data_IF_910643861025
#
_entry.id   IF_910643861025
#
_cell.length_a   1.000
_cell.length_b   1.000
_cell.length_c   1.000
_cell.angle_alpha   90.00
_cell.angle_beta   90.00
_cell.angle_gamma   90.00
#
_symmetry.space_group_name_H-M   'P 1'
#
loop_
_entity.id
_entity.type
_entity.pdbx_description
1 polymer ?
#
# COMPACT_ATOMS: atom_id res chain seq x y z
N UNK A 1 -37.78 29.85 28.55
CA UNK A 1 -37.34 28.53 28.22
C UNK A 1 -36.52 28.24 26.85
N UNK A 2 -35.39 28.23 27.14
CA UNK A 2 -34.46 28.02 26.05
C UNK A 2 -33.66 26.87 25.77
N UNK A 3 -34.22 26.37 24.80
CA UNK A 3 -33.88 24.66 24.18
C UNK A 3 -32.07 25.30 23.60
N UNK A 4 -31.41 24.97 24.31
CA UNK A 4 -30.16 24.46 23.24
C UNK A 4 -30.04 23.43 22.64
N UNK A 5 -29.89 23.73 21.40
CA UNK A 5 -29.90 22.58 20.24
C UNK A 5 -28.60 22.34 20.40
N UNK A 6 -28.06 20.87 21.27
CA UNK A 6 -26.59 20.51 21.17
C UNK A 6 -26.53 20.29 19.64
N UNK A 7 -25.83 20.43 18.79
CA UNK A 7 -25.63 20.00 16.71
C UNK A 7 -24.56 19.02 17.71
N UNK A 8 -24.61 17.62 17.17
CA UNK A 8 -23.92 16.31 16.77
C UNK A 8 -23.10 16.52 15.78
N UNK A 9 -21.79 17.00 15.96
CA UNK A 9 -21.02 17.05 15.01
C UNK A 9 -20.63 15.43 14.28
N UNK A 10 -21.71 15.14 13.33
CA UNK A 10 -21.25 14.02 12.40
C UNK A 10 -19.79 14.06 12.13
N UNK A 11 -18.83 13.07 12.38
CA UNK A 11 -17.84 12.85 12.46
C UNK A 11 -17.48 12.50 10.51
N UNK A 12 -17.41 12.95 9.92
CA UNK A 12 -17.70 12.78 8.28
C UNK A 12 -16.74 11.73 8.27
N UNK A 13 -17.24 10.38 7.71
CA UNK A 13 -16.60 8.98 7.79
C UNK A 13 -16.10 8.93 6.39
N UNK A 14 -14.62 8.95 6.26
CA UNK A 14 -13.82 9.07 4.96
C UNK A 14 -14.54 7.87 3.90
N UNK A 15 -14.65 8.23 2.58
CA UNK A 15 -15.03 7.11 1.67
C UNK A 15 -13.67 6.50 1.89
N UNK A 16 -14.30 4.99 1.24
CA UNK A 16 -13.74 3.70 1.15
C UNK A 16 -12.91 3.96 -0.27
N UNK A 17 -11.33 4.06 -0.62
CA UNK A 17 -10.99 4.05 -1.69
C UNK A 17 -10.36 2.69 -2.45
N UNK A 18 -10.30 1.73 -1.88
CA UNK A 18 -10.12 0.04 -1.65
C UNK A 18 -10.50 -0.62 -0.98
N UNK A 19 -11.67 -1.38 -1.27
CA UNK A 19 -12.52 -2.55 -0.71
C UNK A 19 -12.16 -3.72 -1.37
N UNK A 20 -11.53 -4.86 -1.08
CA UNK A 20 -11.23 -6.38 -0.87
C UNK A 20 -12.29 -6.63 -0.63
N UNK A 21 -13.19 -7.61 -0.97
CA UNK A 21 -14.09 -8.90 -0.18
C UNK A 21 -13.62 -10.30 -1.26
N UNK A 22 -13.29 -11.50 -0.22
CA UNK A 22 -13.55 -12.40 -0.19
C UNK A 22 -12.57 -12.83 -1.96
N UNK A 23 -10.97 -11.96 -1.85
CA UNK A 23 -10.01 -12.11 -2.88
C UNK A 23 -9.94 -13.55 -2.77
N UNK A 24 -10.15 -14.31 -3.90
CA UNK A 24 -9.07 -16.08 -3.99
C UNK A 24 -8.34 -15.80 -5.47
N UNK A 25 -6.80 -15.76 -5.39
CA UNK A 25 -6.15 -15.32 -6.60
C UNK A 25 -4.72 -16.10 -6.38
N UNK A 26 -4.13 -16.39 -7.45
CA UNK A 26 -3.41 -17.18 -8.02
C UNK A 26 -2.75 -17.17 -9.33
N UNK A 27 -2.01 -18.10 -9.82
CA UNK A 27 -1.48 -18.06 -10.64
C UNK A 27 -1.76 -19.42 -11.51
N UNK A 28 -1.79 -19.57 -12.49
CA UNK A 28 -2.42 -20.57 -13.39
C UNK A 28 -3.70 -21.23 -12.21
N UNK A 29 -3.27 -22.77 -12.03
CA UNK A 29 -4.24 -23.16 -11.27
C UNK A 29 -4.04 -23.38 -9.96
N UNK A 30 -2.90 -22.70 -9.55
CA UNK A 30 -2.40 -22.48 -8.06
C UNK A 30 -3.04 -21.48 -7.39
N UNK A 31 -3.60 -22.05 -6.45
CA UNK A 31 -4.48 -20.35 -5.46
C UNK A 31 -3.63 -20.65 -4.21
N UNK A 32 -2.98 -19.21 -4.20
CA UNK A 32 -1.69 -18.39 -2.96
C UNK A 32 -2.79 -17.40 -2.51
N UNK A 33 -3.65 -17.23 -2.67
CA UNK A 33 -4.79 -16.19 -1.70
C UNK A 33 -5.87 -16.36 -1.43
N UNK A 34 -6.31 -16.45 -0.37
CA UNK A 34 -7.64 -17.57 0.38
C UNK A 34 -8.62 -16.69 0.77
N UNK A 35 -9.95 -15.53 -0.02
CA UNK A 35 -10.71 -15.11 0.84
C UNK A 35 -10.38 -13.65 1.93
N UNK A 36 -9.25 -13.00 1.44
CA UNK A 36 -8.71 -11.94 1.32
C UNK A 36 -9.65 -10.94 1.77
N UNK A 37 -10.41 -10.33 2.57
CA UNK A 37 -11.15 -8.82 3.24
C UNK A 37 -10.33 -7.86 3.93
N UNK A 38 -10.19 -6.94 3.07
CA UNK A 38 -9.77 -5.50 3.96
C UNK A 38 -10.34 -4.33 3.36
N UNK A 39 -10.32 -3.05 3.78
CA UNK A 39 -10.64 -2.04 3.27
C UNK A 39 -9.41 -0.88 3.40
N UNK A 40 -9.41 -0.01 2.34
CA UNK A 40 -8.32 1.17 3.07
C UNK A 40 -9.38 2.63 2.38
N UNK A 41 -9.63 3.32 4.12
CA UNK A 41 -10.06 4.85 3.56
C UNK A 41 -9.10 5.39 2.79
N UNK A 42 -9.62 6.74 2.24
CA UNK A 42 -8.94 7.90 1.07
C UNK A 42 -8.13 8.36 1.85
N UNK A 43 -6.87 8.97 1.77
CA UNK A 43 -6.02 9.13 2.29
C UNK A 43 -5.05 8.44 3.34
N UNK A 44 -5.50 7.39 3.38
CA UNK A 44 -4.86 6.40 4.30
C UNK A 44 -3.80 5.55 4.31
N UNK A 45 -3.30 5.05 5.02
CA UNK A 45 -1.51 3.96 4.26
C UNK A 45 -1.93 2.27 5.17
N UNK A 46 -1.75 1.65 4.69
CA UNK A 46 -1.68 0.31 5.02
C UNK A 46 -0.36 -0.35 4.86
N UNK A 47 -0.07 -1.08 6.03
CA UNK A 47 1.32 -1.69 6.21
C UNK A 47 0.89 -3.14 5.68
N UNK A 48 1.44 -3.93 4.47
CA UNK A 48 0.97 -5.03 4.28
C UNK A 48 2.69 -6.19 4.76
N UNK A 49 2.43 -6.96 5.71
CA UNK A 49 3.15 -7.54 6.42
C UNK A 49 3.28 -8.60 6.05
N UNK A 50 3.94 -9.58 6.67
CA UNK A 50 4.41 -11.06 6.72
C UNK A 50 5.64 -11.95 6.02
N UNK A 51 5.99 -12.94 6.57
CA UNK A 51 7.23 -13.26 5.42
C UNK A 51 7.57 -13.67 4.33
N UNK A 52 8.56 -14.09 3.79
CA UNK A 52 8.95 -14.23 2.40
C UNK A 52 7.77 -15.78 1.97
N UNK A 53 7.28 -15.42 1.00
CA UNK A 53 6.45 -16.40 0.17
C UNK A 53 4.77 -16.84 1.22
N UNK A 54 4.65 -15.88 1.76
CA UNK A 54 3.20 -15.81 2.36
C UNK A 54 2.26 -15.54 1.67
N UNK A 55 2.71 -14.55 0.12
CA UNK A 55 1.37 -14.71 -0.61
C UNK A 55 1.07 -12.83 -0.87
N UNK A 56 2.35 -12.02 0.01
CA UNK A 56 2.13 -10.59 0.01
C UNK A 56 2.33 -9.76 -1.80
N UNK A 57 3.50 -10.33 -2.33
CA UNK A 57 3.43 -10.00 -3.96
C UNK A 57 2.31 -10.46 -4.38
N UNK A 58 1.70 -11.65 -4.64
CA UNK A 58 0.76 -12.36 -4.71
C UNK A 58 -0.52 -11.42 -4.93
N UNK A 59 -0.96 -11.03 -3.32
CA UNK A 59 -1.67 -10.23 -3.02
C UNK A 59 -1.80 -8.57 -3.98
N UNK A 60 -0.73 -8.15 -4.03
CA UNK A 60 -0.13 -6.98 -4.93
C UNK A 60 -0.90 -7.16 -6.81
N UNK A 61 0.04 -8.31 -6.87
CA UNK A 61 -0.37 -8.96 -8.55
C UNK A 61 -1.86 -8.88 -8.46
N UNK A 62 -2.43 -9.14 -7.59
CA UNK A 62 -3.92 -9.42 -7.90
C UNK A 62 -4.63 -7.92 -7.52
N UNK A 63 -4.37 -7.06 -7.26
CA UNK A 63 -4.50 -5.97 -6.67
C UNK A 63 -4.37 -5.02 -8.43
N UNK A 64 -3.46 -5.29 -9.02
CA UNK A 64 -2.89 -4.99 -10.22
C UNK A 64 -3.01 -5.75 -11.62
N UNK A 65 -3.67 -6.91 -11.15
CA UNK A 65 -4.66 -8.00 -11.83
C UNK A 65 -3.90 -8.74 -13.13
N UNK A 66 -2.46 -9.20 -12.72
CA UNK A 66 -1.58 -9.94 -13.60
C UNK A 66 -1.55 -11.08 -12.70
N UNK A 67 -3.04 -11.73 -11.73
CA UNK A 67 -2.83 -13.16 -11.42
C UNK A 67 -4.11 -13.87 -11.59
N UNK A 68 -4.43 -14.85 -11.68
CA UNK A 68 -5.72 -15.69 -11.93
C UNK A 68 -6.55 -15.22 -10.94
N UNK A 69 -7.75 -14.49 -10.90
CA UNK A 69 -8.82 -14.48 -9.65
C UNK A 69 -9.56 -15.51 -9.84
N UNK A 70 -9.93 -16.73 -8.97
CA UNK A 70 -10.86 -16.91 -8.67
C UNK A 70 -11.95 -17.00 -8.03
N UNK A 71 -12.12 -15.92 -7.19
CA UNK A 71 -13.06 -15.48 -6.57
C UNK A 71 -12.61 -13.81 -6.01
N UNK A 72 -14.16 -13.52 -5.77
CA UNK A 72 -13.97 -12.06 -4.88
C UNK A 72 -13.86 -10.63 -5.59
N UNK A 73 -14.41 -9.57 -4.72
CA UNK A 73 -14.36 -8.60 -5.92
C UNK A 73 -13.30 -7.67 -5.52
N UNK A 74 -13.03 -6.68 -5.77
CA UNK A 74 -11.98 -5.42 -6.07
C UNK A 74 -12.59 -4.04 -6.87
N UNK A 75 -12.70 -3.40 -5.47
CA UNK A 75 -13.60 -1.96 -6.01
C UNK A 75 -12.32 -0.79 -5.35
N UNK A 76 -12.29 -0.15 -6.52
CA UNK A 76 -11.56 1.16 -6.40
C UNK A 76 -12.55 2.42 -6.43
N UNK A 77 -12.43 2.65 -5.67
CA UNK A 77 -13.21 4.42 -5.47
C UNK A 77 -14.66 3.89 -5.73
N UNK A 78 -15.35 2.65 -5.62
CA UNK A 78 -16.60 2.20 -5.56
C UNK A 78 -16.75 1.71 -6.81
N UNK A 79 -16.01 1.76 -7.89
CA UNK A 79 -15.53 0.76 -8.61
C UNK A 79 -15.05 -0.48 -8.86
N UNK A 80 -15.77 -1.60 -9.63
CA UNK A 80 -15.76 -2.64 -9.82
C UNK A 80 -14.13 -2.79 -10.44
N UNK A 81 -13.05 -2.86 -10.34
CA UNK A 81 -11.91 -2.95 -11.13
C UNK A 81 -11.27 -4.32 -10.90
N UNK A 82 -11.96 -5.24 -10.44
CA UNK A 82 -11.15 -7.17 -10.87
C UNK A 82 -11.71 -7.57 -11.99
N UNK A 83 -12.29 -7.34 -13.18
CA UNK A 83 -12.13 -8.00 -14.51
C UNK A 83 -12.03 -7.03 -15.08
N UNK A 84 -11.56 -5.78 -14.54
CA UNK A 84 -10.02 -4.65 -15.87
C UNK A 84 -8.96 -5.15 -16.01
N UNK A 85 -8.07 -5.45 -16.75
CA UNK A 85 -6.28 -5.94 -17.39
C UNK A 85 -5.79 -4.20 -16.98
N UNK A 86 -4.39 -4.82 -16.10
CA UNK A 86 -3.48 -3.74 -15.78
C UNK A 86 -3.33 -2.65 -15.69
N UNK A 87 -3.43 -2.15 -17.60
CA UNK A 87 -3.62 -0.66 -18.34
C UNK A 87 -4.76 0.28 -17.90
N UNK A 88 -6.35 -1.01 -17.50
CA UNK A 88 -7.19 0.16 -17.30
C UNK A 88 -7.18 0.23 -15.74
N UNK A 89 -6.82 -0.70 -14.73
CA UNK A 89 -6.83 -0.32 -13.29
C UNK A 89 -5.89 0.91 -13.43
N UNK A 90 -4.44 0.90 -13.72
CA UNK A 90 -3.31 2.00 -13.35
C UNK A 90 -4.26 3.22 -14.25
N UNK A 91 -5.06 3.60 -15.31
CA UNK A 91 -5.80 4.43 -15.85
C UNK A 91 -6.96 4.71 -14.50
N UNK A 92 -7.81 4.09 -13.90
CA UNK A 92 -8.49 4.32 -12.70
C UNK A 92 -7.81 4.55 -11.80
N UNK A 93 -6.62 4.68 -11.28
CA UNK A 93 -5.77 5.81 -10.38
C UNK A 93 -4.78 4.10 -9.46
N UNK A 94 -4.56 3.93 -10.01
CA UNK A 94 -3.71 2.58 -9.21
C UNK A 94 -2.44 2.86 -9.26
N UNK A 95 -1.16 3.28 -9.02
CA UNK A 95 -0.03 3.18 -9.39
C UNK A 95 0.80 1.76 -8.53
N UNK A 96 2.03 1.74 -9.23
CA UNK A 96 2.32 0.84 -8.66
C UNK A 96 4.09 0.59 -9.21
N UNK A 97 4.87 0.49 -7.59
CA UNK A 97 6.43 -0.13 -7.52
C UNK A 97 6.60 -0.92 -7.11
N UNK A 98 7.23 -2.16 -7.97
CA UNK A 98 7.25 -3.57 -8.03
C UNK A 98 8.51 -3.65 -7.21
N UNK A 99 9.26 -4.60 -6.83
CA UNK A 99 10.42 -4.74 -6.00
C UNK A 99 11.63 -5.21 -7.21
N UNK A 100 11.60 -5.41 -8.55
CA UNK A 100 12.15 -5.08 -9.52
C UNK A 100 12.69 -3.84 -10.12
N UNK A 101 12.02 -2.50 -9.48
CA UNK A 101 12.04 -1.58 -10.16
C UNK A 101 11.06 -1.38 -11.22
N UNK A 102 11.60 -1.87 -12.01
CA UNK A 102 11.30 -2.18 -13.58
C UNK A 102 11.24 -0.86 -14.17
N UNK A 103 12.20 -0.11 -14.43
CA UNK A 103 12.77 0.94 -15.35
C UNK A 103 12.86 0.73 -16.65
N UNK A 104 12.68 2.08 -17.83
CA UNK A 104 13.08 1.90 -18.76
C UNK A 104 14.71 2.05 -18.47
N UNK A 105 15.66 1.09 -19.09
CA UNK A 105 16.92 0.80 -18.80
C UNK A 105 17.64 1.76 -19.93
N UNK A 106 17.51 2.20 -20.83
CA UNK A 106 17.61 2.87 -22.17
C UNK A 106 17.34 4.21 -22.52
N UNK A 107 16.24 4.54 -21.38
CA UNK A 107 15.90 5.94 -21.59
C UNK A 107 16.76 6.64 -20.15
N UNK A 108 16.64 7.89 -20.14
CA UNK A 108 17.20 8.87 -19.34
C UNK A 108 15.97 8.91 -18.35
N UNK A 109 16.85 9.44 -17.13
CA UNK A 109 15.19 9.93 -15.61
C UNK A 109 14.23 9.96 -16.00
N UNK A 110 14.61 11.43 -17.02
CA UNK A 110 13.52 12.77 -17.61
C UNK A 110 12.52 11.71 -18.54
N UNK A 111 13.28 11.14 -19.66
CA UNK A 111 12.67 9.81 -20.26
C UNK A 111 11.91 9.07 -19.53
N UNK A 112 12.31 8.72 -18.89
CA UNK A 112 11.41 7.71 -17.77
C UNK A 112 10.03 7.94 -17.09
N UNK A 113 10.30 9.45 -16.49
CA UNK A 113 9.18 10.59 -16.27
C UNK A 113 8.36 10.24 -17.19
N UNK A 114 9.12 11.37 -18.18
CA UNK A 114 7.50 11.97 -19.01
C UNK A 114 6.91 11.02 -20.37
N UNK A 115 7.63 9.67 -20.29
CA UNK A 115 6.97 8.58 -21.36
C UNK A 115 5.58 8.26 -20.57
N UNK A 116 5.26 8.33 -19.54
CA UNK A 116 4.44 7.86 -19.40
C UNK A 116 3.29 8.54 -17.87
N UNK A 117 3.87 9.82 -18.18
CA UNK A 117 3.22 11.01 -17.61
C UNK A 117 1.70 11.42 -17.91
N UNK A 118 0.71 11.44 -17.15
CA UNK A 118 -0.57 12.17 -17.48
C UNK A 118 -0.51 12.94 -16.35
N UNK A 119 -1.44 14.26 -17.14
CA UNK A 119 -1.59 15.51 -16.64
C UNK A 119 -2.45 15.25 -15.32
N UNK A 120 -1.79 16.17 -14.09
CA UNK A 120 -2.08 16.04 -12.50
C UNK A 120 -1.05 17.00 -12.08
N UNK A 121 -1.16 16.34 -10.36
CA UNK A 121 -0.37 17.15 -9.28
C UNK A 121 1.14 16.87 -9.50
N UNK A 122 1.35 15.52 -9.60
CA UNK A 122 2.45 15.09 -9.70
C UNK A 122 3.00 14.92 -11.27
N UNK A 123 4.06 15.93 -11.04
CA UNK A 123 4.72 16.18 -12.56
C UNK A 123 6.10 15.66 -12.12
N UNK A 124 6.70 15.21 -13.18
CA UNK A 124 8.22 15.54 -13.06
C UNK A 124 9.16 16.46 -12.28
N UNK A 125 8.55 17.72 -12.17
CA UNK A 125 9.32 18.50 -11.66
C UNK A 125 9.04 18.55 -10.03
N UNK A 126 7.94 18.02 -9.49
CA UNK A 126 7.25 17.46 -8.13
C UNK A 126 8.61 16.27 -7.78
N UNK A 127 8.23 15.18 -8.76
CA UNK A 127 9.41 14.31 -8.09
C UNK A 127 10.95 14.39 -8.27
N UNK A 128 10.86 15.87 -9.13
CA UNK A 128 12.61 16.10 -8.75
C UNK A 128 12.88 17.07 -7.36
N UNK A 129 11.80 17.85 -6.71
CA UNK A 129 11.56 18.09 -5.47
C UNK A 129 11.59 17.16 -4.14
N UNK A 130 10.82 15.82 -5.10
CA UNK A 130 10.93 14.64 -3.59
C UNK A 130 12.36 13.52 -3.64
N UNK A 131 12.66 13.57 -4.67
CA UNK A 131 13.86 12.77 -5.05
C UNK A 131 14.98 13.98 -5.96
N UNK A 132 15.50 15.21 -5.12
CA UNK A 132 16.84 15.73 -5.53
C UNK A 132 17.75 14.67 -6.55
N UNK A 133 18.30 13.83 -5.78
CA UNK A 133 19.42 13.02 -7.18
C UNK A 133 18.52 12.62 -7.99
N UNK A 134 17.85 12.54 -8.14
CA UNK A 134 17.09 12.13 -9.45
C UNK A 134 16.83 13.24 -10.67
N UNK A 135 17.16 14.77 -9.90
CA UNK A 135 17.10 16.22 -10.81
C UNK A 135 18.29 15.98 -11.24
N UNK A 136 19.96 15.92 -10.35
CA UNK A 136 20.87 15.85 -10.26
C UNK A 136 21.24 14.85 -11.35
N UNK A 137 20.54 13.44 -11.90
CA UNK A 137 20.96 12.41 -12.80
C UNK A 137 19.76 12.67 -13.92
N UNK A 138 18.82 13.56 -14.31
CA UNK A 138 17.72 13.90 -15.03
C UNK A 138 18.31 13.02 -16.82
N UNK A 139 19.48 13.27 -16.94
CA UNK A 139 20.13 13.17 -18.08
C UNK A 139 21.29 11.44 -18.34
N UNK A 140 21.32 11.03 -16.81
CA UNK A 140 21.53 9.57 -17.12
C UNK A 140 20.58 8.34 -17.65
N UNK A 141 21.38 7.68 -18.47
CA UNK A 141 20.93 6.53 -18.62
C UNK A 141 19.89 5.64 -17.40
N UNK A 142 18.83 4.73 -17.49
CA UNK A 142 18.47 4.22 -16.07
C UNK A 142 19.13 3.08 -16.02
N UNK A 143 19.85 2.69 -16.99
CA UNK A 143 20.82 1.58 -16.66
C UNK A 143 22.10 1.62 -15.76
N UNK A 144 22.29 3.02 -15.85
CA UNK A 144 23.62 3.71 -15.67
C UNK A 144 23.30 4.26 -13.88
N UNK A 145 22.18 4.22 -13.48
CA UNK A 145 21.41 4.70 -11.67
C UNK A 145 22.57 3.52 -11.00
N UNK A 146 22.42 4.12 -10.23
CA UNK A 146 22.52 3.00 -8.65
C UNK A 146 21.44 2.40 -8.16
N UNK A 147 21.25 1.39 -7.56
CA UNK A 147 19.70 0.67 -7.05
C UNK A 147 18.88 1.42 -6.00
N UNK A 148 19.26 2.37 -5.43
CA UNK A 148 18.43 3.59 -5.02
C UNK A 148 17.79 4.21 -5.91
N UNK A 149 18.75 5.24 -6.44
CA UNK A 149 17.89 5.99 -7.76
C UNK A 149 17.43 5.33 -8.89
N UNK A 150 17.61 4.25 -8.74
CA UNK A 150 16.18 3.21 -9.89
C UNK A 150 15.61 3.04 -8.83
N UNK A 151 15.39 2.81 -7.68
CA UNK A 151 14.01 2.56 -6.88
C UNK A 151 13.12 4.09 -6.79
N UNK A 152 13.94 5.07 -6.43
CA UNK A 152 13.37 6.54 -6.33
C UNK A 152 12.69 6.55 -8.04
N UNK A 153 13.50 6.48 -8.73
CA UNK A 153 12.97 6.29 -10.36
C UNK A 153 11.94 5.55 -10.69
N UNK A 154 11.36 4.13 -10.60
CA UNK A 154 10.19 3.16 -10.16
C UNK A 154 9.27 4.34 -9.41
N UNK A 155 9.47 4.38 -8.08
CA UNK A 155 8.14 5.35 -7.47
C UNK A 155 8.00 6.78 -8.00
N UNK A 156 9.02 7.33 -8.62
CA UNK A 156 8.53 8.60 -9.62
C UNK A 156 7.17 8.11 -10.84
N UNK A 157 8.06 7.03 -11.70
CA UNK A 157 7.04 6.86 -12.84
C UNK A 157 6.07 6.37 -12.25
N UNK A 158 6.04 6.02 -11.34
CA UNK A 158 4.16 5.34 -10.97
C UNK A 158 3.67 6.80 -10.19
N UNK A 159 4.11 7.89 -9.47
CA UNK A 159 3.43 8.80 -8.96
C UNK A 159 2.80 9.67 -10.34
N UNK A 160 4.15 9.68 -11.49
CA UNK A 160 3.59 10.70 -12.45
C UNK A 160 2.66 10.54 -13.22
N UNK A 161 1.80 9.14 -12.72
CA UNK A 161 0.64 8.83 -13.70
C UNK A 161 -0.52 9.00 -12.64
N UNK A 162 -0.39 9.96 -11.76
CA UNK A 162 -1.57 10.92 -10.64
C UNK A 162 -2.28 9.95 -10.30
N UNK A 163 -1.74 8.87 -9.16
CA UNK A 163 -2.42 8.11 -9.04
C UNK A 163 -3.31 8.10 -7.80
N UNK A 164 -4.90 7.53 -7.38
CA UNK A 164 -5.13 7.68 -6.11
C UNK A 164 -4.66 6.66 -5.16
N UNK A 165 -4.21 5.38 -5.95
CA UNK A 165 -3.76 4.65 -4.55
C UNK A 165 -2.47 4.16 -5.00
N UNK A 166 -1.29 4.33 -4.27
CA UNK A 166 0.37 3.87 -4.73
C UNK A 166 0.36 2.47 -3.84
N UNK A 167 0.61 1.22 -4.94
CA UNK A 167 1.70 0.17 -4.43
C UNK A 167 3.06 0.02 -4.34
N UNK A 168 3.77 -0.51 -3.31
CA UNK A 168 4.96 -0.39 -3.11
C UNK A 168 5.59 -1.52 -2.55
N UNK A 169 6.04 -2.18 -3.51
CA UNK A 169 6.12 -4.04 -3.16
C UNK A 169 7.88 -3.83 -2.54
N UNK A 170 8.00 -3.88 -1.34
CA UNK A 170 9.59 -4.04 -0.63
C UNK A 170 10.44 -3.12 -0.92
N UNK A 171 9.82 -1.82 -0.78
CA UNK A 171 10.77 -0.43 -1.32
C UNK A 171 11.94 -0.45 -0.65
N UNK A 172 12.41 -0.58 0.49
CA UNK A 172 13.51 -0.83 1.02
C UNK A 172 14.50 -1.64 1.12
N UNK A 173 14.68 -2.93 0.41
CA UNK A 173 15.10 -3.89 0.03
C UNK A 173 16.08 -3.89 -0.90
N UNK A 174 17.58 -4.67 -0.23
CA UNK A 174 18.92 -3.79 -1.06
C UNK A 174 19.36 -2.62 -0.84
N UNK A 175 18.50 -1.64 -0.46
CA UNK A 175 18.85 -0.26 -0.02
C UNK A 175 19.80 -0.30 0.68
N UNK A 176 20.89 0.76 0.80
CA UNK A 176 22.14 1.58 1.15
C UNK A 176 21.08 2.24 2.48
N UNK A 177 21.49 2.38 3.91
CA UNK A 177 20.83 2.34 4.82
C UNK A 177 20.51 4.32 4.39
N UNK A 178 21.44 4.83 4.31
CA UNK A 178 21.47 6.35 3.80
C UNK A 178 20.38 6.60 2.36
N UNK A 179 20.30 6.17 1.75
CA UNK A 179 18.53 5.62 0.54
C UNK A 179 17.88 5.46 1.56
N UNK A 180 17.33 4.48 2.35
CA UNK A 180 16.08 3.66 2.73
C UNK A 180 15.43 5.13 3.66
N UNK A 181 16.63 5.80 4.40
CA UNK A 181 16.34 6.99 5.31
C UNK A 181 15.66 8.36 4.58
N UNK A 182 16.22 8.31 3.10
CA UNK A 182 15.43 9.51 1.99
C UNK A 182 14.40 8.95 1.32
N UNK A 183 14.39 7.86 1.43
CA UNK A 183 12.81 7.14 0.43
C UNK A 183 11.91 7.20 2.05
N UNK A 184 12.18 6.95 3.24
CA UNK A 184 11.03 6.71 4.45
C UNK A 184 10.36 8.09 4.62
N UNK A 185 11.41 9.26 4.02
CA UNK A 185 11.23 10.56 4.72
C UNK A 185 10.24 10.91 3.40
N UNK A 186 10.57 10.50 1.76
CA UNK A 186 9.64 10.73 0.77
C UNK A 186 8.41 10.22 0.95
N UNK A 187 8.16 9.50 1.49
CA UNK A 187 7.21 8.48 1.85
C UNK A 187 6.30 8.79 2.58
N UNK A 188 6.87 9.64 3.84
CA UNK A 188 5.98 10.13 4.94
C UNK A 188 6.04 11.55 4.27
N UNK A 189 6.48 12.27 3.48
CA UNK A 189 5.72 13.26 2.62
C UNK A 189 4.58 13.20 1.74
N UNK A 190 4.19 12.08 0.87
CA UNK A 190 3.69 11.49 0.27
C UNK A 190 1.94 11.53 0.80
N UNK A 191 2.80 10.67 2.17
CA UNK A 191 1.39 10.34 2.90
C UNK A 191 0.66 11.65 3.51
N UNK A 192 1.57 12.58 4.13
CA UNK A 192 1.14 14.39 4.62
C UNK A 192 0.38 14.19 3.79
N UNK A 193 0.84 14.30 2.44
CA UNK A 193 0.09 14.83 1.46
C UNK A 193 -1.78 14.33 0.71
N UNK A 194 -1.41 13.65 2.03
CA UNK A 194 -2.78 12.12 1.45
C UNK A 194 -3.21 11.47 0.55
N UNK A 195 -1.95 11.30 0.20
CA UNK A 195 -1.65 9.83 -0.94
C UNK A 195 -1.85 8.63 -0.27
N UNK A 196 -3.17 7.72 -1.08
CA UNK A 196 -3.42 6.57 -0.42
C UNK A 196 -2.20 5.59 -0.42
N UNK A 197 -1.63 4.77 0.60
CA UNK A 197 -0.35 4.01 -0.51
C UNK A 197 -1.02 2.31 0.51
N UNK A 198 -0.29 1.38 -0.36
CA UNK A 198 -0.09 0.37 0.44
C UNK A 198 1.44 -0.29 0.26
N UNK A 199 2.24 -0.69 1.71
CA UNK A 199 3.41 -0.42 1.65
C UNK A 199 3.53 -1.82 2.21
N UNK A 200 4.48 -3.14 1.20
CA UNK A 200 4.39 -4.49 1.80
C UNK A 200 6.12 -4.37 2.16
N UNK A 201 6.27 -4.98 3.24
CA UNK A 201 7.42 -5.03 3.27
C UNK A 201 7.64 -6.14 4.70
N UNK A 202 9.13 -6.47 5.05
CA UNK A 202 9.37 -7.97 5.57
C UNK A 202 9.27 -7.01 7.17
N UNK A 203 9.90 -5.74 6.98
CA UNK A 203 10.70 -4.80 8.56
C UNK A 203 9.95 -4.05 8.62
N UNK A 204 8.84 -4.81 9.43
CA UNK A 204 7.54 -3.86 9.71
C UNK A 204 8.17 -2.68 10.76
N UNK A 205 9.22 -2.54 11.62
CA UNK A 205 9.62 -1.46 12.36
C UNK A 205 9.64 0.11 11.40
N UNK A 206 10.16 -0.33 10.60
CA UNK A 206 10.27 1.07 9.27
C UNK A 206 9.27 1.27 8.17
N UNK A 207 8.39 0.99 8.39
CA UNK A 207 7.03 1.05 7.33
C UNK A 207 5.67 1.35 8.53
N UNK A 208 5.67 0.68 10.18
CA UNK A 208 4.43 0.88 11.13
C UNK A 208 4.15 2.22 10.98
N UNK A 209 5.39 3.58 11.38
CA UNK A 209 5.54 4.99 11.67
C UNK A 209 4.72 5.51 10.46
N UNK A 210 4.69 5.41 9.23
CA UNK A 210 4.79 5.67 8.00
C UNK A 210 2.81 5.35 7.70
N UNK A 211 2.45 4.72 8.44
CA UNK A 211 1.19 3.55 8.38
C UNK A 211 0.03 3.68 9.12
N UNK A 212 -1.31 3.85 8.67
CA UNK A 212 -2.51 4.39 9.76
C UNK A 212 -3.18 2.96 10.28
N UNK A 213 -3.00 1.50 9.29
CA UNK A 213 -3.20 0.50 9.59
C UNK A 213 -1.96 -1.06 9.17
N UNK A 214 -2.46 -2.16 9.72
CA UNK A 214 -1.38 -3.01 9.32
C UNK A 214 -2.33 -4.42 8.77
N UNK A 215 -1.98 -5.27 7.87
CA UNK A 215 -2.43 -6.27 8.26
C UNK A 215 -1.28 -7.28 7.60
N UNK A 216 -1.00 -8.29 8.69
CA UNK A 216 -0.36 -9.63 8.63
C UNK A 216 -0.61 -10.62 7.79
N UNK A 217 -0.34 -11.37 6.96
CA UNK A 217 -0.56 -12.16 5.98
C UNK A 217 0.34 -13.27 6.58
N UNK A 218 -0.21 -14.28 6.42
CA UNK A 218 0.25 -16.00 6.76
C UNK A 218 -0.23 -16.75 6.01
N UNK A 219 0.26 -17.87 4.99
CA UNK A 219 -0.72 -18.71 4.18
C UNK A 219 -1.61 -18.22 3.15
N UNK A 220 -1.58 -17.00 2.58
CA UNK A 220 -2.87 -16.70 1.66
C UNK A 220 -3.56 -15.74 2.19
N UNK A 221 -3.73 -15.63 3.57
CA UNK A 221 -4.95 -15.28 4.06
C UNK A 221 -4.64 -14.53 4.96
N UNK A 222 -5.62 -13.42 5.78
CA UNK A 222 -5.33 -12.58 6.87
C UNK A 222 -5.13 -13.25 8.44
N UNK A 223 -3.99 -13.19 9.37
CA UNK A 223 -3.80 -13.78 9.94
C UNK A 223 -4.35 -12.87 11.21
N UNK A 224 -3.67 -11.39 11.03
CA UNK A 224 -3.99 -9.88 11.93
C UNK A 224 -3.82 -8.63 11.04
N UNK A 225 -5.04 -8.09 11.67
CA UNK A 225 -5.28 -6.78 11.24
C UNK A 225 -5.25 -5.63 12.54
N UNK A 226 -4.61 -4.38 12.55
CA UNK A 226 -4.62 -3.75 13.60
C UNK A 226 -4.23 -2.53 13.46
N UNK A 227 -4.52 -1.09 14.05
CA UNK A 227 -3.95 -0.03 13.73
C UNK A 227 -2.35 -0.16 13.76
N UNK A 228 -1.88 0.46 13.05
CA UNK A 228 -0.67 0.18 12.69
C UNK A 228 0.05 0.69 14.62
N UNK A 229 -0.21 1.75 14.92
CA UNK A 229 0.10 2.42 16.42
C UNK A 229 0.27 0.90 17.19
N UNK A 230 -0.85 0.57 17.46
CA UNK A 230 -0.85 -0.69 18.03
C UNK A 230 0.34 -1.68 18.42
N UNK A 231 0.38 -2.14 17.25
CA UNK A 231 1.80 -2.79 16.46
C UNK A 231 2.99 -2.10 16.91
N UNK A 232 3.23 -0.88 17.15
CA UNK A 232 4.44 -0.37 17.17
C UNK A 232 4.21 -0.27 19.24
N UNK A 233 3.43 -0.29 19.24
CA UNK A 233 3.60 -0.46 20.92
C UNK A 233 3.29 -1.46 21.90
N UNK A 234 3.75 -2.86 20.94
CA UNK A 234 3.32 -3.81 21.05
C UNK A 234 4.49 -5.19 20.70
N UNK A 235 5.72 -4.65 20.65
CA UNK A 235 7.36 -5.29 19.84
C UNK A 235 6.67 -7.16 19.70
N UNK A 236 6.48 -7.78 21.05
CA UNK A 236 6.37 -8.76 21.64
C UNK A 236 4.98 -9.42 20.85
N UNK A 237 3.99 -9.19 20.40
CA UNK A 237 2.79 -9.44 19.95
C UNK A 237 3.01 -9.66 18.47
N UNK A 238 3.63 -8.49 17.84
CA UNK A 238 4.34 -8.06 16.24
C UNK A 238 5.21 -9.04 16.11
N UNK A 239 5.89 -9.37 16.79
CA UNK A 239 7.02 -10.81 16.56
C UNK A 239 6.22 -12.02 16.67
N UNK A 240 4.83 -11.85 17.49
CA UNK A 240 4.19 -13.07 17.23
C UNK A 240 3.54 -13.66 16.12
N UNK A 241 3.10 -12.45 15.73
CA UNK A 241 1.80 -12.76 14.77
C UNK A 241 3.06 -12.60 13.32
N UNK A 242 4.12 -12.44 13.34
CA UNK A 242 5.44 -12.86 12.20
C UNK A 242 5.76 -14.11 12.31
N UNK A 243 6.14 -14.54 13.39
CA UNK A 243 6.76 -15.89 13.71
C UNK A 243 5.67 -17.07 13.78
N UNK A 244 4.78 -16.85 14.14
CA UNK A 244 3.84 -18.10 14.63
C UNK A 244 3.12 -19.23 13.38
N UNK A 245 3.52 -19.78 13.25
CA UNK A 245 2.57 -20.99 12.11
C UNK A 245 1.10 -21.67 13.01
N UNK A 246 0.35 -20.88 12.66
CA UNK A 246 -0.98 -20.94 13.21
C UNK A 246 -0.86 -22.49 12.53
N UNK A 247 -0.71 -23.86 14.12
CA UNK A 247 -1.45 -24.79 13.90
C UNK A 247 -2.82 -24.96 13.44
N UNK A 248 -3.15 -26.04 12.77
CA UNK A 248 -4.34 -26.30 11.70
C UNK A 248 -5.17 -26.07 12.83
N UNK A 249 -6.51 -25.15 12.83
CA UNK A 249 -8.29 -25.61 13.43
C UNK A 249 -8.43 -24.69 14.09
N UNK A 250 -9.43 -23.83 13.36
CA UNK A 250 -10.33 -23.24 14.07
C UNK A 250 -10.91 -22.27 13.02
N UNK A 251 -11.96 -22.31 12.24
CA UNK A 251 -12.42 -21.88 11.02
C UNK A 251 -13.30 -20.56 11.64
N UNK A 252 -13.01 -19.69 12.33
CA UNK A 252 -13.67 -18.59 12.80
C UNK A 252 -14.17 -17.18 11.41
N UNK A 253 -15.35 -17.35 11.18
CA UNK A 253 -15.93 -16.59 9.94
C UNK A 253 -15.41 -15.10 10.59
N UNK A 254 -14.44 -14.62 9.34
CA UNK A 254 -13.86 -13.53 9.57
C UNK A 254 -15.65 -12.51 9.11
N UNK A 255 -15.61 -11.45 9.77
CA UNK A 255 -16.46 -10.35 9.54
C UNK A 255 -15.38 -9.43 8.74
N UNK A 256 -15.83 -8.48 7.98
CA UNK A 256 -15.29 -7.51 7.47
C UNK A 256 -14.36 -6.50 8.23
N UNK A 257 -12.95 -6.35 8.25
CA UNK A 257 -12.75 -5.72 9.37
C UNK A 257 -13.09 -3.65 9.08
N UNK A 258 -14.46 -3.33 9.86
CA UNK A 258 -14.71 -1.71 10.15
C UNK A 258 -13.88 -1.60 10.59
N UNK A 259 -12.98 -0.55 10.81
CA UNK A 259 -12.68 0.06 11.85
C UNK A 259 -13.07 0.51 12.94
N UNK A 260 -12.87 -0.05 13.90
CA UNK A 260 -13.57 0.31 15.57
C UNK A 260 -13.77 1.74 15.11
N UNK A 261 -15.46 1.28 15.76
CA UNK A 261 -16.65 3.12 16.34
C UNK A 261 -15.55 3.51 17.45
N UNK A 262 -15.14 4.64 17.24
CA UNK A 262 -14.49 5.62 18.00
C UNK A 262 -15.37 5.88 19.78
N UNK A 263 -16.87 5.45 19.18
CA UNK A 263 -17.93 5.51 20.61
C UNK A 263 -17.77 4.38 21.52
N UNK A 264 -16.93 3.60 21.49
CA UNK A 264 -16.42 2.35 22.73
C UNK A 264 -15.97 2.85 23.54
N UNK A 265 -14.50 3.81 23.25
CA UNK A 265 -13.90 4.11 24.32
C UNK A 265 -13.64 5.03 24.87
N UNK A 266 -15.19 5.67 25.39
CA UNK A 266 -15.86 6.68 26.15
C UNK A 266 -16.41 6.52 27.45
N UNK A 267 -16.28 5.03 28.06
CA UNK A 267 -17.02 4.55 29.36
C UNK A 267 -15.80 3.36 29.64
N UNK A 268 -15.26 4.15 31.27
CA UNK A 268 -14.10 3.44 31.86
C UNK A 268 -13.81 5.03 32.90
N UNK A 269 -14.57 5.63 33.15
CA UNK A 269 -13.86 6.33 34.35
C UNK A 269 -15.35 6.76 35.07
N UNK A 270 -15.52 6.24 36.19
CA UNK A 270 -16.34 6.47 37.56
C UNK A 270 -15.70 5.46 38.67
#
# INVERSE_FOLDING_TARGET
>A
MSASGQSISAKTRMADLLRVESLSAGYDEAKVIHGVCFVLEDGRSLALLGRNGVGKTTLVDSLIGVTTRFGGRIALGGEDIAPLPPHLRARRGLGWAPQERNIFRSLTVEENLTAVAIPGAWTARRIYGLFPRLEERRQTMGRQLSGGEQQMLAIGRALVLNPRLLLLDEPTEGLAPIIVEELLAALSELSRAGLSMIIVEQKPKKILPLTDQAIVLDRGAIAHAAPSADLLADPTALDAHLTATKKSGQSDRQSPIVTPDPSTMARGTD
#
